data_IF_998696677519
#
_entry.id   IF_998696677519
#
_cell.length_a   1.000
_cell.length_b   1.000
_cell.length_c   1.000
_cell.angle_alpha   90.00
_cell.angle_beta   90.00
_cell.angle_gamma   90.00
#
_symmetry.space_group_name_H-M   'P 1'
#
loop_
_entity.id
_entity.type
_entity.pdbx_description
1 polymer ?
#
# COMPACT_ATOMS: atom_id res chain seq x y z
N UNK A 1 -7.08 -6.04 -15.40
CA UNK A 1 -7.63 -6.40 -14.39
C UNK A 1 -8.51 -5.14 -14.09
N UNK A 2 -9.71 -5.67 -13.56
CA UNK A 2 -10.90 -4.50 -13.29
C UNK A 2 -11.08 -3.95 -12.04
N UNK A 3 -11.33 -2.80 -11.89
CA UNK A 3 -11.83 -2.25 -10.28
C UNK A 3 -12.29 -2.82 -9.45
N UNK A 4 -13.44 -3.64 -9.90
CA UNK A 4 -14.13 -4.29 -8.35
C UNK A 4 -13.22 -5.40 -7.99
N UNK A 5 -12.15 -5.98 -8.99
CA UNK A 5 -11.55 -7.78 -8.65
C UNK A 5 -10.53 -7.27 -8.01
N UNK A 6 -9.86 -5.51 -8.21
CA UNK A 6 -8.32 -5.33 -7.25
C UNK A 6 -9.48 -4.98 -5.68
N UNK A 7 -10.53 -4.35 -5.52
CA UNK A 7 -10.99 -4.33 -4.60
C UNK A 7 -11.12 -5.53 -3.70
N UNK A 8 -12.01 -6.83 -4.41
CA UNK A 8 -11.89 -7.56 -4.00
C UNK A 8 -10.56 -7.64 -3.36
N UNK A 9 -9.50 -8.28 -4.55
CA UNK A 9 -8.21 -8.89 -3.50
C UNK A 9 -7.70 -7.89 -2.10
N UNK A 10 -7.92 -6.71 -2.05
CA UNK A 10 -7.84 -5.66 -1.01
C UNK A 10 -8.25 -6.23 0.03
N UNK A 11 -9.68 -6.52 -0.14
CA UNK A 11 -11.02 -7.03 1.17
C UNK A 11 -10.34 -8.10 1.64
N UNK A 12 -9.56 -9.06 0.87
CA UNK A 12 -9.08 -10.45 1.43
C UNK A 12 -7.70 -10.75 1.94
N UNK A 13 -6.59 -9.45 1.75
CA UNK A 13 -5.07 -9.64 1.51
C UNK A 13 -4.66 -10.27 3.05
N UNK A 14 -5.68 -9.48 4.03
CA UNK A 14 -4.76 -10.12 5.65
C UNK A 14 -4.70 -11.44 5.71
N UNK A 15 -6.01 -12.33 4.84
CA UNK A 15 -6.13 -13.63 4.74
C UNK A 15 -5.39 -14.27 4.14
N UNK A 16 -4.18 -13.98 2.74
CA UNK A 16 -3.50 -14.33 2.04
C UNK A 16 -1.93 -14.63 2.60
N UNK A 17 -1.29 -15.53 1.70
CA UNK A 17 0.11 -15.67 2.53
C UNK A 17 0.76 -14.40 2.10
N UNK A 18 2.14 -14.22 2.24
CA UNK A 18 3.28 -13.04 2.02
C UNK A 18 3.19 -13.13 0.84
N UNK A 19 3.56 -13.83 -0.32
CA UNK A 19 3.39 -13.97 -1.54
C UNK A 19 2.39 -13.02 -2.20
N UNK A 20 0.92 -13.44 -1.72
CA UNK A 20 -0.09 -13.02 -2.28
C UNK A 20 -0.55 -11.48 -2.17
N UNK A 21 -0.01 -11.16 -0.34
CA UNK A 21 0.17 -9.76 -0.18
C UNK A 21 1.09 -8.96 -1.46
N UNK A 22 2.00 -9.67 -1.52
CA UNK A 22 3.48 -8.94 -2.52
C UNK A 22 3.05 -8.92 -3.69
N UNK A 23 2.39 -9.87 -4.31
CA UNK A 23 1.84 -9.66 -5.68
C UNK A 23 0.67 -8.60 -5.50
N UNK A 24 0.13 -8.24 -4.32
CA UNK A 24 -1.27 -7.64 -4.35
C UNK A 24 -0.75 -5.57 -5.22
N UNK A 25 0.66 -5.50 -4.25
CA UNK A 25 1.37 -4.42 -4.05
C UNK A 25 1.96 -3.98 -5.72
N UNK A 26 2.44 -5.35 -5.74
CA UNK A 26 3.23 -5.27 -7.48
C UNK A 26 1.97 -4.89 -8.64
N UNK A 27 0.97 -5.58 -8.54
CA UNK A 27 -0.46 -5.25 -9.09
C UNK A 27 -0.84 -3.69 -9.06
N UNK A 28 -0.98 -3.19 -7.87
CA UNK A 28 -1.12 -1.92 -8.24
C UNK A 28 -0.11 -0.69 -8.10
N UNK A 29 1.01 -1.06 -8.20
CA UNK A 29 1.84 -0.63 -8.98
C UNK A 29 2.26 -0.59 -10.19
N UNK A 30 1.70 -1.72 -11.12
CA UNK A 30 1.73 -1.81 -12.27
C UNK A 30 0.36 -1.06 -12.89
N UNK A 31 -0.50 -0.99 -12.00
CA UNK A 31 -1.63 -0.65 -12.54
C UNK A 31 -1.77 1.69 -12.02
N UNK A 32 -0.74 1.54 -11.34
CA UNK A 32 -0.29 3.26 -11.81
C UNK A 32 -1.16 4.10 -11.26
N UNK A 33 -1.83 4.25 -10.10
CA UNK A 33 -2.93 4.64 -10.02
C UNK A 33 -3.87 5.14 -10.37
N UNK A 34 -4.60 4.23 -11.82
CA UNK A 34 -5.50 4.01 -12.08
C UNK A 34 -7.09 3.82 -11.65
N UNK A 35 -6.89 3.30 -10.42
CA UNK A 35 -8.01 3.24 -9.51
C UNK A 35 -7.77 3.97 -8.02
N UNK A 36 -7.86 4.89 -8.04
CA UNK A 36 -7.11 5.85 -6.42
C UNK A 36 -7.76 5.14 -5.36
N UNK A 37 -9.07 5.06 -5.30
CA UNK A 37 -9.72 4.06 -4.56
C UNK A 37 -9.27 3.02 -3.86
N UNK A 38 -8.42 2.02 -4.71
CA UNK A 38 -8.11 0.78 -4.51
C UNK A 38 -6.83 1.50 -3.60
N UNK A 39 -6.06 2.50 -4.18
CA UNK A 39 -5.06 2.89 -2.96
C UNK A 39 -5.06 2.82 -2.35
N UNK A 40 -6.08 3.95 -1.41
CA UNK A 40 -6.57 4.33 -0.21
C UNK A 40 -7.26 3.07 0.21
N UNK A 41 -7.96 2.37 0.07
CA UNK A 41 -8.06 1.13 0.67
C UNK A 41 -7.27 0.48 0.78
N UNK A 42 -6.20 0.01 0.12
CA UNK A 42 -4.56 -0.60 0.46
C UNK A 42 -3.54 0.18 1.66
N UNK A 43 -4.07 1.41 1.83
CA UNK A 43 -3.33 2.54 2.89
C UNK A 43 -3.90 1.78 3.70
N UNK A 44 -4.81 1.65 3.92
CA UNK A 44 -5.85 1.65 5.38
C UNK A 44 -5.53 -0.10 5.53
N UNK A 45 -4.14 -0.92 4.96
CA UNK A 45 -3.94 -2.26 5.65
C UNK A 45 -2.54 -2.15 5.97
N UNK A 46 -2.07 -0.60 5.52
CA UNK A 46 -0.43 -0.74 5.74
C UNK A 46 0.18 -1.49 7.44
N UNK A 47 -0.54 -1.07 8.14
CA UNK A 47 -0.58 -1.72 9.68
C UNK A 47 -0.23 -3.07 9.97
N UNK A 48 -1.43 -3.47 8.98
CA UNK A 48 -1.29 -5.62 8.82
C UNK A 48 -0.24 -5.52 7.80
N UNK A 49 0.36 -5.36 6.56
CA UNK A 49 1.02 -5.16 5.86
C UNK A 49 2.31 -5.13 6.26
N UNK A 50 3.14 -4.11 7.22
CA UNK A 50 4.23 -3.67 8.09
C UNK A 50 5.22 -4.86 7.62
N UNK A 51 4.79 -5.79 7.88
CA UNK A 51 6.14 -6.96 7.75
C UNK A 51 6.65 -7.11 6.09
N UNK A 52 5.47 -7.06 5.27
CA UNK A 52 5.95 -6.91 3.56
C UNK A 52 7.86 -6.42 3.26
N UNK A 53 8.39 -6.82 2.69
CA UNK A 53 9.85 -6.03 2.11
C UNK A 53 10.60 -5.67 3.24
N UNK A 54 10.31 -6.06 4.19
CA UNK A 54 11.61 -5.94 5.21
C UNK A 54 12.48 -6.54 4.82
N UNK A 55 13.88 -5.69 4.81
CA UNK A 55 15.53 -6.07 5.27
C UNK A 55 15.75 -5.65 3.08
N UNK A 56 15.16 -5.22 2.25
CA UNK A 56 14.70 -5.23 1.06
C UNK A 56 15.10 -3.93 0.93
N UNK A 57 16.31 -3.24 0.00
CA UNK A 57 16.89 -2.30 -0.54
C UNK A 57 15.86 -1.62 -1.65
N UNK A 58 14.56 -1.19 -1.10
CA UNK A 58 13.59 -0.42 -2.05
C UNK A 58 13.60 0.77 -2.68
N UNK A 59 15.09 1.44 -2.03
CA UNK A 59 14.84 3.32 -1.58
C UNK A 59 14.14 3.98 -3.73
N UNK A 60 14.61 3.34 -4.62
CA UNK A 60 14.11 3.58 -5.90
C UNK A 60 12.31 2.79 -6.24
N UNK A 61 11.83 2.39 -5.34
CA UNK A 61 10.53 1.76 -5.58
C UNK A 61 9.66 2.49 -5.13
N UNK A 62 8.17 2.14 -5.15
CA UNK A 62 6.90 2.75 -5.50
C UNK A 62 6.95 2.88 -3.78
N UNK A 63 6.06 4.06 -3.46
CA UNK A 63 5.53 3.98 -2.06
C UNK A 63 5.25 2.92 -1.25
N UNK A 64 4.18 1.99 -2.62
CA UNK A 64 2.99 0.64 -2.01
C UNK A 64 4.48 -0.46 -1.54
N UNK A 65 5.52 -0.60 -1.70
CA UNK A 65 6.36 -1.54 -0.97
C UNK A 65 7.14 -0.49 0.26
N UNK A 66 6.50 0.19 0.65
CA UNK A 66 6.63 0.96 2.29
C UNK A 66 5.60 1.46 3.37
N UNK A 67 4.97 -0.11 3.35
CA UNK A 67 4.10 -0.21 4.41
C UNK A 67 4.50 -0.19 5.29
N UNK A 68 5.27 -0.40 5.99
CA UNK A 68 6.20 -0.05 7.48
C UNK A 68 6.47 0.85 7.53
N UNK A 69 7.13 1.90 6.96
CA UNK A 69 7.57 3.42 7.13
C UNK A 69 6.45 4.45 7.49
N UNK A 70 5.65 3.59 6.00
CA UNK A 70 4.21 4.28 6.33
C UNK A 70 3.21 4.27 7.56
N UNK A 71 3.14 3.40 7.71
CA UNK A 71 2.27 2.91 9.04
C UNK A 71 3.24 3.70 10.80
N UNK A 72 4.39 3.38 10.07
CA UNK A 72 5.17 3.83 11.11
C UNK A 72 5.40 5.66 11.30
N UNK A 73 4.58 6.04 10.30
CA UNK A 73 4.72 7.64 10.25
C UNK A 73 6.52 8.37 10.09
N UNK A 74 6.93 6.99 9.27
CA UNK A 74 8.55 7.76 8.90
C UNK A 74 8.89 7.73 7.53
N UNK A 75 7.76 7.14 6.68
CA UNK A 75 7.76 7.87 5.37
C UNK A 75 7.45 9.24 5.02
N UNK A 76 8.13 9.55 4.04
CA UNK A 76 8.02 11.39 3.83
C UNK A 76 6.72 11.29 3.13
N UNK A 77 5.48 12.04 3.56
CA UNK A 77 4.16 12.38 3.02
C UNK A 77 3.77 13.07 1.82
N UNK A 78 5.47 13.54 1.51
CA UNK A 78 4.95 14.33 0.03
C UNK A 78 5.46 13.34 -1.10
N UNK A 79 6.11 12.37 -0.32
CA UNK A 79 6.12 11.42 -1.26
C UNK A 79 4.97 10.49 -1.57
N UNK A 80 4.04 10.72 -1.03
CA UNK A 80 2.46 9.85 -1.48
C UNK A 80 1.95 10.94 -2.37
N UNK A 81 1.30 9.99 -3.13
CA UNK A 81 0.48 10.70 -4.13
C UNK A 81 -1.10 11.77 -3.19
N UNK A 82 -1.39 12.55 -3.85
CA UNK A 82 -2.49 13.51 -3.44
C UNK A 82 -3.71 13.07 -2.49
N UNK A 83 -4.10 11.14 -3.57
CA UNK A 83 -5.34 10.71 -3.13
C UNK A 83 -5.44 10.07 -1.91
N UNK A 84 -4.24 9.47 -1.92
CA UNK A 84 -3.47 8.77 -0.45
C UNK A 84 -3.32 9.25 0.50
N UNK A 85 -2.56 10.58 0.77
CA UNK A 85 -1.98 11.26 1.64
C UNK A 85 -2.12 11.74 2.30
N UNK A 86 -3.95 12.72 2.56
CA UNK A 86 -4.97 12.03 3.87
C UNK A 86 -4.85 11.67 4.52
N UNK A 87 -5.62 10.49 3.80
CA UNK A 87 -5.57 9.66 4.84
C UNK A 87 -4.55 8.32 5.37
N UNK A 88 -3.41 8.49 4.90
CA UNK A 88 -2.32 8.04 5.41
C UNK A 88 -1.79 8.54 6.48
N UNK A 89 -1.87 10.08 6.39
CA UNK A 89 -1.47 11.23 7.42
C UNK A 89 -2.61 10.75 9.00
N UNK A 90 -4.06 11.14 8.39
CA UNK A 90 -4.79 11.18 9.65
C UNK A 90 -4.66 9.48 10.54
N UNK A 91 -4.38 8.24 9.45
CA UNK A 91 -4.51 6.97 10.09
C UNK A 91 -2.89 6.53 10.77
N UNK A 92 -1.56 7.42 10.62
CA UNK A 92 -0.31 7.11 10.88
C UNK A 92 0.53 7.96 11.43
N UNK A 93 0.16 9.01 11.11
CA UNK A 93 1.32 10.51 11.17
C UNK A 93 0.17 11.42 12.19
N UNK A 94 0.64 11.23 13.47
CA UNK A 94 0.64 11.96 14.73
C UNK A 94 1.48 13.53 14.90
#
# INVERSE_FOLDING_TARGET
>A
MTRERVLKLIEFVEVGSIEEQEMLAQILDELNGKFEDCDVNFVRKFSILSHLFGGMDLSESSWRYFPNEISSGNFPLEKLPEHVREIASELYYK
#
